data_IF_357087054594
#
_entry.id   IF_357087054594
#
_cell.length_a   1.000
_cell.length_b   1.000
_cell.length_c   1.000
_cell.angle_alpha   90.00
_cell.angle_beta   90.00
_cell.angle_gamma   90.00
#
_symmetry.space_group_name_H-M   'P 1'
#
loop_
_entity.id
_entity.type
_entity.pdbx_description
1 polymer ?
#
# COMPACT_ATOMS: atom_id res chain seq x y z
N UNK A 1 6.40 -65.79 -32.46
CA UNK A 1 6.59 -67.60 -32.53
C UNK A 1 8.46 -67.12 -33.04
N UNK A 2 8.92 -68.18 -32.54
CA UNK A 2 10.72 -68.65 -33.11
C UNK A 2 12.09 -67.38 -32.92
N UNK A 3 12.49 -68.22 -32.04
CA UNK A 3 14.14 -67.48 -32.14
C UNK A 3 15.03 -68.69 -32.94
N UNK A 4 15.82 -68.38 -33.15
CA UNK A 4 16.85 -69.52 -33.09
C UNK A 4 18.04 -69.33 -32.38
N UNK A 5 18.52 -70.17 -31.48
CA UNK A 5 19.70 -70.81 -31.16
C UNK A 5 21.02 -70.69 -31.94
N UNK A 6 22.22 -70.31 -31.69
CA UNK A 6 23.52 -71.10 -31.60
C UNK A 6 23.90 -70.92 -30.75
N UNK A 7 24.53 -72.18 -29.40
CA UNK A 7 24.94 -71.86 -28.82
C UNK A 7 26.20 -73.01 -29.56
N UNK A 8 27.91 -72.61 -29.53
CA UNK A 8 28.83 -73.46 -29.45
C UNK A 8 29.78 -72.48 -27.73
N UNK A 9 30.20 -73.15 -27.53
CA UNK A 9 31.16 -73.17 -26.22
C UNK A 9 32.72 -73.38 -26.74
N UNK A 10 33.12 -72.65 -26.10
CA UNK A 10 34.50 -72.86 -25.64
C UNK A 10 34.99 -72.14 -24.46
N UNK A 11 35.48 -73.20 -23.71
CA UNK A 11 35.93 -72.64 -22.11
C UNK A 11 37.40 -72.33 -21.84
N UNK A 12 37.29 -71.50 -20.71
CA UNK A 12 38.32 -71.52 -19.72
C UNK A 12 39.51 -70.19 -19.75
N UNK A 13 39.56 -69.50 -19.21
CA UNK A 13 40.34 -68.85 -18.44
C UNK A 13 40.12 -67.30 -18.79
N UNK A 14 40.95 -66.71 -17.20
CA UNK A 14 41.25 -64.84 -17.05
C UNK A 14 40.53 -64.15 -16.67
N UNK A 15 40.26 -64.21 -15.01
CA UNK A 15 39.11 -63.24 -14.50
C UNK A 15 40.21 -61.61 -14.54
N UNK A 16 39.71 -61.02 -15.58
CA UNK A 16 40.18 -59.56 -15.55
C UNK A 16 38.87 -58.67 -15.94
N UNK A 17 38.48 -58.31 -13.90
CA UNK A 17 37.65 -57.20 -14.31
C UNK A 17 37.83 -56.24 -14.43
N UNK A 18 37.18 -55.93 -15.30
CA UNK A 18 37.68 -54.82 -16.47
C UNK A 18 36.59 -53.43 -16.29
N UNK A 19 37.70 -52.58 -14.92
CA UNK A 19 37.05 -50.98 -14.30
C UNK A 19 36.27 -50.31 -15.57
N UNK A 20 34.65 -50.56 -15.62
CA UNK A 20 34.07 -49.84 -16.73
C UNK A 20 33.83 -48.21 -15.83
N UNK A 21 34.94 -47.92 -16.53
CA UNK A 21 34.55 -46.04 -16.62
C UNK A 21 34.17 -45.87 -17.64
N UNK A 22 32.40 -45.86 -16.83
CA UNK A 22 31.29 -45.00 -17.42
C UNK A 22 31.68 -44.01 -17.52
N UNK A 23 31.88 -43.33 -18.61
CA UNK A 23 32.18 -42.29 -19.07
C UNK A 23 30.93 -41.32 -18.92
N UNK A 24 30.19 -40.63 -18.25
CA UNK A 24 29.06 -39.87 -18.01
C UNK A 24 29.16 -39.05 -19.19
N UNK A 25 29.01 -39.50 -20.67
CA UNK A 25 28.62 -38.04 -21.48
C UNK A 25 27.50 -37.21 -20.96
N UNK A 26 28.15 -35.72 -20.12
CA UNK A 26 27.54 -34.85 -20.05
C UNK A 26 26.35 -34.48 -21.17
N UNK A 27 25.04 -34.39 -20.99
CA UNK A 27 24.24 -34.22 -21.98
C UNK A 27 24.14 -32.65 -21.94
N UNK A 28 24.53 -32.32 -22.94
CA UNK A 28 24.69 -30.41 -23.11
C UNK A 28 23.99 -30.52 -23.80
N UNK A 29 22.73 -29.42 -23.63
CA UNK A 29 21.65 -28.99 -24.61
C UNK A 29 22.15 -27.41 -24.88
N UNK A 30 21.98 -26.80 -26.20
CA UNK A 30 22.10 -25.76 -26.54
C UNK A 30 21.68 -24.69 -26.47
N UNK A 31 21.98 -23.53 -25.76
CA UNK A 31 20.81 -22.49 -25.16
C UNK A 31 19.59 -22.38 -25.81
N UNK A 32 18.79 -22.08 -25.21
CA UNK A 32 17.48 -21.57 -25.78
C UNK A 32 17.39 -20.01 -26.51
N UNK A 33 18.22 -19.06 -25.91
CA UNK A 33 18.52 -17.69 -27.06
C UNK A 33 19.94 -17.42 -26.72
N UNK A 34 20.43 -15.92 -26.93
CA UNK A 34 21.43 -15.48 -26.65
C UNK A 34 21.89 -15.63 -25.52
N UNK A 35 23.14 -15.95 -24.98
CA UNK A 35 24.06 -16.08 -23.68
C UNK A 35 24.46 -14.63 -23.51
N UNK A 36 24.21 -14.14 -21.95
CA UNK A 36 24.89 -12.95 -21.81
C UNK A 36 26.60 -12.87 -22.37
N UNK A 37 27.18 -11.95 -22.60
CA UNK A 37 28.15 -11.24 -22.92
C UNK A 37 29.06 -12.19 -24.36
N UNK A 38 27.84 -12.74 -25.13
CA UNK A 38 28.63 -13.47 -26.11
C UNK A 38 28.66 -12.23 -27.24
N UNK A 39 28.65 -10.87 -27.22
CA UNK A 39 28.46 -9.88 -28.05
C UNK A 39 30.06 -9.46 -27.85
N UNK A 40 30.40 -9.83 -26.48
CA UNK A 40 32.02 -9.17 -26.27
C UNK A 40 32.89 -9.95 -27.25
N UNK A 41 33.81 -9.29 -28.11
CA UNK A 41 34.93 -9.41 -28.65
C UNK A 41 35.88 -9.54 -27.83
N UNK A 42 36.43 -11.11 -27.60
CA UNK A 42 37.43 -11.48 -26.34
C UNK A 42 38.65 -11.50 -27.60
N UNK A 43 38.69 -11.45 -28.52
CA UNK A 43 39.77 -11.09 -29.32
C UNK A 43 41.39 -10.46 -28.90
N UNK A 44 40.61 -9.05 -28.73
CA UNK A 44 41.57 -7.64 -28.44
C UNK A 44 40.81 -7.70 -27.10
N UNK A 45 41.21 -8.25 -26.09
CA UNK A 45 40.38 -7.91 -24.58
C UNK A 45 41.24 -6.75 -24.09
N UNK A 46 42.48 -6.34 -23.95
CA UNK A 46 43.28 -5.49 -23.67
C UNK A 46 43.01 -3.86 -24.53
N UNK A 47 42.24 -3.68 -25.37
CA UNK A 47 41.58 -2.23 -26.44
C UNK A 47 40.22 -2.57 -25.63
N UNK A 48 39.91 -3.07 -25.07
CA UNK A 48 38.29 -2.70 -24.58
C UNK A 48 38.35 -2.15 -23.78
N UNK A 49 37.16 -1.30 -23.96
CA UNK A 49 36.56 0.10 -22.87
C UNK A 49 36.07 -1.10 -21.65
N UNK A 50 37.21 -0.80 -20.50
CA UNK A 50 37.05 -1.23 -19.10
C UNK A 50 35.69 -0.06 -18.46
N UNK A 51 35.38 -1.04 -17.44
CA UNK A 51 34.06 0.16 -16.89
C UNK A 51 34.66 1.06 -15.87
N UNK A 52 36.19 0.40 -15.10
CA UNK A 52 37.01 1.43 -14.26
C UNK A 52 36.02 2.12 -12.98
N UNK A 53 34.77 2.08 -13.10
CA UNK A 53 34.21 2.52 -11.50
C UNK A 53 32.64 1.48 -11.54
N UNK A 54 32.58 1.00 -10.50
CA UNK A 54 31.74 0.41 -9.94
C UNK A 54 29.76 1.01 -10.58
N UNK A 55 29.73 1.90 -10.47
CA UNK A 55 28.30 2.65 -10.76
C UNK A 55 28.33 2.72 -11.98
N UNK A 56 29.11 2.79 -13.30
CA UNK A 56 28.93 2.10 -14.26
C UNK A 56 28.64 1.12 -14.81
N UNK A 57 29.21 0.37 -14.10
CA UNK A 57 28.96 -1.37 -14.14
C UNK A 57 27.74 -1.50 -13.37
N UNK A 58 27.21 -1.00 -12.13
CA UNK A 58 26.02 -1.17 -11.54
C UNK A 58 24.63 -1.00 -12.74
N UNK A 59 25.12 0.65 -13.25
CA UNK A 59 23.75 1.07 -13.94
C UNK A 59 23.84 -0.20 -14.90
N UNK A 60 24.70 -0.58 -15.54
CA UNK A 60 24.64 -1.47 -16.78
C UNK A 60 24.08 -2.91 -16.14
N UNK A 61 24.21 -3.20 -15.34
CA UNK A 61 23.88 -4.23 -14.49
C UNK A 61 22.38 -4.32 -13.88
N UNK A 62 21.44 -3.23 -13.68
CA UNK A 62 20.27 -2.78 -13.58
C UNK A 62 19.63 -2.61 -14.96
N UNK A 63 20.35 -2.07 -15.98
CA UNK A 63 19.58 -2.29 -17.15
C UNK A 63 19.44 -3.77 -17.44
N UNK A 64 20.22 -4.61 -17.39
CA UNK A 64 19.89 -6.04 -18.08
C UNK A 64 19.13 -6.37 -17.17
N UNK A 65 18.64 -6.71 -15.57
CA UNK A 65 18.09 -7.01 -14.65
C UNK A 65 16.71 -6.98 -15.44
N UNK A 66 16.32 -5.45 -16.03
CA UNK A 66 15.37 -5.51 -16.23
C UNK A 66 14.96 -5.92 -17.37
N UNK A 67 15.13 -6.22 -18.05
CA UNK A 67 15.35 -6.66 -19.23
C UNK A 67 14.82 -8.06 -19.31
N UNK A 68 13.98 -8.47 -20.64
CA UNK A 68 13.40 -10.17 -20.46
C UNK A 68 14.59 -10.91 -20.62
N UNK A 69 14.33 -12.28 -20.18
CA UNK A 69 15.17 -13.34 -20.18
C UNK A 69 14.58 -14.60 -20.69
N UNK A 70 14.85 -15.27 -21.41
CA UNK A 70 14.40 -16.95 -21.53
C UNK A 70 14.79 -17.64 -20.56
N UNK A 71 15.85 -17.17 -19.60
CA UNK A 71 15.91 -18.36 -18.07
C UNK A 71 14.59 -17.82 -17.55
N UNK A 72 15.10 -18.54 -16.27
CA UNK A 72 13.85 -18.23 -15.23
C UNK A 72 14.44 -17.20 -14.04
N UNK A 73 13.60 -15.81 -13.80
CA UNK A 73 14.01 -14.48 -13.29
C UNK A 73 12.72 -14.80 -11.95
N UNK A 74 13.78 -13.55 -11.32
CA UNK A 74 13.24 -13.20 -9.77
C UNK A 74 11.78 -12.90 -10.40
N UNK A 75 11.85 -11.86 -11.51
CA UNK A 75 10.39 -10.80 -12.09
C UNK A 75 9.39 -12.22 -12.22
N UNK A 76 9.64 -13.28 -12.52
CA UNK A 76 8.68 -14.19 -13.24
C UNK A 76 7.74 -14.63 -11.50
N UNK A 77 8.62 -15.33 -10.54
CA UNK A 77 7.97 -15.50 -9.32
C UNK A 77 7.19 -14.63 -8.66
N UNK A 78 8.23 -13.55 -8.42
CA UNK A 78 7.61 -12.40 -7.05
C UNK A 78 6.84 -11.18 -7.89
N UNK A 79 6.47 -10.93 -9.23
CA UNK A 79 5.88 -9.68 -9.77
C UNK A 79 4.83 -10.42 -10.69
N UNK A 80 3.79 -9.57 -10.50
CA UNK A 80 2.28 -10.18 -11.42
C UNK A 80 2.57 -9.19 -12.16
N UNK A 81 2.71 -10.25 -13.86
CA UNK A 81 2.28 -9.07 -14.98
C UNK A 81 0.91 -8.82 -15.18
N UNK A 82 1.11 -7.40 -15.66
CA UNK A 82 -0.33 -6.68 -15.82
C UNK A 82 -0.01 -6.41 -17.32
N UNK A 83 -1.30 -7.63 -17.58
CA UNK A 83 -1.37 -7.40 -19.28
C UNK A 83 -1.21 -5.79 -19.93
N UNK A 84 -0.65 -5.53 -21.00
CA UNK A 84 -0.86 -4.06 -21.85
C UNK A 84 -2.60 -4.41 -22.29
N UNK A 85 -3.14 -4.82 -22.65
CA UNK A 85 -4.55 -4.63 -23.12
C UNK A 85 -5.64 -4.70 -21.95
N UNK A 86 -5.17 -4.41 -20.54
CA UNK A 86 -5.67 -3.80 -19.35
C UNK A 86 -5.64 -2.60 -19.18
N UNK A 87 -5.02 -1.85 -19.83
CA UNK A 87 -4.46 -0.36 -19.63
C UNK A 87 -5.10 1.02 -20.75
N UNK A 88 -6.65 0.38 -20.72
CA UNK A 88 -7.73 1.22 -20.72
C UNK A 88 -8.01 2.56 -20.02
N UNK A 89 -7.51 3.83 -20.97
CA UNK A 89 -7.71 5.30 -20.25
C UNK A 89 -9.27 5.69 -20.34
N UNK A 90 -9.77 5.99 -19.23
CA UNK A 90 -11.02 6.55 -19.52
C UNK A 90 -10.88 7.90 -19.32
N UNK A 91 -9.47 8.60 -19.11
CA UNK A 91 -9.99 9.75 -18.83
C UNK A 91 -10.48 10.68 -19.84
N UNK A 92 -10.07 12.45 -19.49
CA UNK A 92 -10.14 13.66 -20.26
C UNK A 92 -8.94 13.69 -21.09
N UNK A 93 -9.29 13.93 -22.11
CA UNK A 93 -7.91 13.74 -23.55
C UNK A 93 -6.91 15.30 -22.74
N UNK A 94 -5.68 14.43 -23.22
CA UNK A 94 -4.87 15.16 -23.06
C UNK A 94 -4.59 17.08 -23.42
N UNK A 95 -4.40 17.97 -22.68
CA UNK A 95 -4.06 19.57 -23.59
C UNK A 95 -3.31 19.92 -24.22
N UNK A 96 -3.91 20.11 -25.70
CA UNK A 96 -2.89 20.85 -26.64
C UNK A 96 -2.29 21.89 -26.49
N UNK A 97 -1.01 21.66 -26.58
CA UNK A 97 0.40 22.30 -26.70
C UNK A 97 1.32 22.58 -27.87
N UNK A 98 1.78 23.71 -28.03
CA UNK A 98 2.81 24.01 -28.77
C UNK A 98 3.86 23.99 -28.10
N UNK A 99 5.03 22.47 -28.82
CA UNK A 99 5.99 22.24 -27.86
C UNK A 99 7.34 23.10 -28.35
N UNK A 100 7.12 23.45 -29.50
CA UNK A 100 8.43 24.52 -30.31
C UNK A 100 8.22 25.68 -29.39
N UNK A 101 6.86 26.51 -29.42
CA UNK A 101 6.53 27.99 -28.56
C UNK A 101 7.18 27.60 -26.65
N UNK A 102 6.97 26.37 -26.29
CA UNK A 102 7.31 26.48 -24.54
C UNK A 102 9.00 25.95 -24.55
N UNK A 103 9.36 25.52 -25.30
CA UNK A 103 10.86 24.88 -25.40
C UNK A 103 11.67 26.54 -25.68
N UNK A 104 11.37 27.04 -26.15
CA UNK A 104 11.57 28.91 -27.18
C UNK A 104 11.80 29.52 -25.42
N UNK A 105 10.23 29.58 -25.02
CA UNK A 105 10.23 30.22 -23.61
C UNK A 105 11.10 29.70 -22.33
N UNK A 106 10.93 28.46 -22.51
CA UNK A 106 11.80 28.00 -21.48
C UNK A 106 13.46 28.39 -21.64
N UNK A 107 13.81 28.01 -22.91
CA UNK A 107 15.34 28.56 -22.87
C UNK A 107 15.87 29.80 -22.58
N UNK A 108 14.46 30.93 -22.87
CA UNK A 108 14.65 32.32 -22.71
C UNK A 108 14.79 32.77 -21.16
N UNK A 109 13.84 32.31 -20.57
CA UNK A 109 14.13 32.18 -19.19
C UNK A 109 15.08 31.37 -18.78
N UNK A 110 15.97 30.46 -19.27
CA UNK A 110 17.02 30.09 -18.64
C UNK A 110 18.16 31.15 -19.05
N UNK A 111 18.21 31.60 -20.18
CA UNK A 111 19.07 32.43 -20.18
C UNK A 111 19.74 33.37 -19.45
N UNK A 112 18.35 34.41 -19.45
CA UNK A 112 18.26 35.35 -18.42
C UNK A 112 18.65 35.24 -17.20
N UNK A 113 18.25 33.71 -16.34
CA UNK A 113 18.53 33.49 -15.15
C UNK A 113 19.98 32.99 -14.87
N UNK A 114 20.32 32.47 -16.39
CA UNK A 114 21.70 32.18 -15.83
C UNK A 114 22.52 33.54 -15.94
N UNK A 115 22.24 34.56 -16.70
CA UNK A 115 23.07 35.83 -16.82
C UNK A 115 23.13 36.58 -15.78
N UNK A 116 22.35 36.03 -14.63
CA UNK A 116 22.36 36.75 -13.26
C UNK A 116 23.91 36.32 -12.70
N UNK A 117 24.38 37.25 -12.41
CA UNK A 117 25.48 36.78 -11.67
C UNK A 117 25.16 36.49 -9.92
N UNK A 118 24.30 37.11 -9.36
CA UNK A 118 24.01 37.24 -8.17
C UNK A 118 23.07 35.46 -7.76
N UNK A 119 22.87 35.35 -8.82
CA UNK A 119 22.06 33.60 -8.81
C UNK A 119 23.55 32.53 -9.20
N UNK A 120 24.35 33.05 -9.76
CA UNK A 120 25.60 32.48 -10.23
C UNK A 120 26.20 32.27 -8.86
N UNK A 121 26.47 33.60 -8.10
CA UNK A 121 27.26 33.61 -6.60
C UNK A 121 26.78 32.87 -5.85
N UNK A 122 25.37 32.73 -5.41
CA UNK A 122 24.64 32.18 -5.05
C UNK A 122 24.20 30.53 -5.02
N UNK A 123 24.69 30.19 -6.37
CA UNK A 123 24.39 28.80 -6.74
C UNK A 123 25.73 28.40 -5.93
N UNK A 124 27.27 28.56 -6.60
CA UNK A 124 28.66 28.80 -5.98
C UNK A 124 28.50 28.45 -4.30
N UNK A 125 28.27 29.33 -4.05
CA UNK A 125 28.14 29.12 -2.37
C UNK A 125 27.51 28.74 -1.67
N UNK A 126 26.22 27.92 -2.55
CA UNK A 126 25.33 26.80 -1.73
C UNK A 126 24.28 27.60 -0.87
N UNK A 127 24.19 29.03 -1.49
CA UNK A 127 22.97 29.74 -0.60
C UNK A 127 21.51 29.95 -1.32
N UNK A 128 21.93 29.34 -2.79
CA UNK A 128 20.45 29.56 -3.21
C UNK A 128 19.27 28.81 -2.78
N UNK A 129 18.33 29.46 -2.57
CA UNK A 129 16.77 28.66 -2.78
C UNK A 129 16.01 29.06 -3.59
N UNK A 130 14.80 27.55 -3.41
CA UNK A 130 13.78 27.56 -4.50
C UNK A 130 12.26 27.70 -3.81
N UNK A 131 11.55 28.71 -4.33
CA UNK A 131 10.34 29.15 -3.99
C UNK A 131 8.91 27.60 -4.15
N UNK A 132 9.30 27.04 -2.95
CA UNK A 132 7.88 25.63 -2.77
C UNK A 132 6.99 25.78 -3.49
N UNK A 133 6.04 26.95 -2.87
CA UNK A 133 4.82 26.94 -3.55
C UNK A 133 5.00 27.16 -4.79
N UNK A 134 5.85 28.15 -5.42
CA UNK A 134 5.90 28.16 -7.00
C UNK A 134 6.19 26.78 -7.73
N UNK A 135 6.77 26.02 -7.37
CA UNK A 135 7.43 24.89 -7.97
C UNK A 135 5.90 24.02 -7.41
N UNK A 136 5.72 23.69 -6.78
CA UNK A 136 3.93 23.49 -6.59
C UNK A 136 3.19 24.08 -7.34
N UNK A 137 2.84 25.27 -7.79
CA UNK A 137 1.80 25.39 -8.52
C UNK A 137 2.40 25.05 -10.28
N UNK A 138 3.45 24.93 -10.30
CA UNK A 138 4.00 24.57 -11.92
C UNK A 138 3.88 23.12 -12.06
N UNK A 139 4.15 22.77 -10.75
CA UNK A 139 4.52 21.00 -11.02
C UNK A 139 2.80 20.88 -11.21
N UNK A 140 1.78 21.07 -10.28
CA UNK A 140 0.47 20.65 -10.29
C UNK A 140 -0.59 20.77 -11.77
N UNK A 141 0.58 21.88 -12.65
CA UNK A 141 -0.36 21.97 -14.09
C UNK A 141 0.88 21.52 -15.06
N UNK A 142 1.73 21.01 -14.80
CA UNK A 142 2.68 19.89 -15.59
C UNK A 142 2.54 18.32 -15.92
N UNK A 143 3.71 18.27 -14.44
CA UNK A 143 3.75 17.16 -13.72
C UNK A 143 3.25 15.97 -13.45
N UNK A 144 2.59 17.13 -12.51
CA UNK A 144 1.46 16.21 -11.36
C UNK A 144 0.60 15.36 -11.60
N UNK A 145 -0.30 15.56 -12.78
CA UNK A 145 -1.29 14.84 -12.83
C UNK A 145 -0.73 13.34 -13.24
N UNK A 146 0.86 12.85 -14.40
CA UNK A 146 0.74 12.12 -14.04
C UNK A 146 1.65 11.49 -13.01
N UNK A 147 1.93 12.01 -11.43
CA UNK A 147 2.79 11.76 -10.65
C UNK A 147 1.33 11.23 -9.72
N UNK A 148 0.21 11.65 -9.74
CA UNK A 148 -0.95 11.39 -8.81
C UNK A 148 -1.20 10.04 -9.65
N UNK A 149 -1.34 9.96 -11.12
CA UNK A 149 -1.72 8.65 -11.32
C UNK A 149 -0.85 7.37 -11.17
N UNK A 150 0.13 7.34 -11.36
CA UNK A 150 1.68 6.64 -10.59
C UNK A 150 0.91 6.29 -9.13
N UNK A 151 1.06 7.08 -8.41
CA UNK A 151 0.87 7.53 -6.89
C UNK A 151 -0.46 6.69 -6.80
N UNK A 152 -1.62 6.50 -7.52
CA UNK A 152 -3.24 6.26 -7.38
C UNK A 152 -2.72 4.49 -7.86
N UNK A 153 -2.35 4.34 -8.93
CA UNK A 153 -1.68 3.12 -9.25
C UNK A 153 -0.91 2.26 -8.20
N UNK A 154 -0.37 2.86 -7.79
CA UNK A 154 0.72 2.49 -6.23
C UNK A 154 -0.24 1.46 -5.26
N UNK A 155 -1.15 3.03 -4.94
CA UNK A 155 -2.22 2.63 -3.90
C UNK A 155 -3.06 1.89 -4.45
N UNK A 156 -3.14 0.78 -5.43
CA UNK A 156 -4.25 0.09 -6.00
C UNK A 156 -5.36 0.63 -6.20
N UNK A 157 -5.85 1.77 -6.22
CA UNK A 157 -7.02 2.69 -6.56
C UNK A 157 -7.80 2.63 -8.11
N UNK A 158 -6.71 2.23 -8.89
CA UNK A 158 -7.67 2.07 -10.18
C UNK A 158 -7.91 0.38 -10.71
N UNK A 159 -7.47 -0.30 -10.10
CA UNK A 159 -7.29 -2.04 -9.75
C UNK A 159 -8.87 -2.20 -9.00
N UNK A 160 -9.06 -1.45 -7.73
CA UNK A 160 -10.38 -1.67 -7.08
C UNK A 160 -11.68 -1.15 -7.53
N UNK A 161 -11.20 0.50 -8.46
CA UNK A 161 -12.36 0.93 -8.60
C UNK A 161 -13.11 1.01 -9.59
N UNK A 162 -12.28 0.40 -10.60
CA UNK A 162 -12.34 0.44 -12.45
C UNK A 162 -11.81 -0.77 -12.82
N UNK A 163 -11.37 -1.98 -12.12
CA UNK A 163 -10.55 -2.92 -12.70
C UNK A 163 -9.39 -2.83 -13.51
N UNK A 164 -9.08 -2.23 -13.19
CA UNK A 164 -7.41 -1.55 -13.53
C UNK A 164 -7.67 -0.70 -14.62
N UNK A 165 -8.80 -0.36 -15.18
CA UNK A 165 -8.73 1.18 -15.71
C UNK A 165 -8.11 2.35 -15.55
N UNK A 166 -7.57 3.42 -16.23
CA UNK A 166 -6.63 4.51 -16.00
C UNK A 166 -7.10 5.56 -16.43
N UNK A 167 -7.06 6.56 -15.40
CA UNK A 167 -7.09 8.09 -16.33
C UNK A 167 -6.11 8.69 -15.78
N UNK A 168 -5.51 10.12 -16.19
CA UNK A 168 -4.73 11.29 -15.84
C UNK A 168 -5.86 12.22 -14.98
N UNK A 169 -5.56 12.60 -14.08
CA UNK A 169 -6.31 13.72 -12.86
C UNK A 169 -5.78 15.29 -13.58
N UNK A 170 -6.83 15.44 -14.64
CA UNK A 170 -5.95 16.83 -15.16
C UNK A 170 -6.23 17.66 -14.41
N UNK A 171 -8.30 17.69 -13.81
CA UNK A 171 -8.23 18.80 -12.74
C UNK A 171 -7.78 18.48 -11.59
N UNK A 172 -7.05 19.46 -11.23
CA UNK A 172 -6.44 19.54 -9.79
C UNK A 172 -7.91 19.84 -8.73
N UNK A 173 -8.03 19.09 -7.84
CA UNK A 173 -8.98 18.87 -6.89
C UNK A 173 -8.31 18.75 -5.44
N UNK A 174 -8.88 20.44 -4.87
CA UNK A 174 -8.12 20.60 -3.65
C UNK A 174 -9.24 20.68 -2.66
N UNK A 175 -8.92 19.43 -1.85
CA UNK A 175 -9.89 19.34 -1.03
C UNK A 175 -9.42 19.45 0.65
N UNK A 176 -9.92 20.53 1.44
CA UNK A 176 -10.01 20.77 2.95
C UNK A 176 -10.35 20.36 3.97
N UNK A 177 -10.49 19.90 5.22
CA UNK A 177 -11.27 19.72 5.81
C UNK A 177 -11.10 20.95 7.32
N UNK A 178 -12.00 21.78 7.70
CA UNK A 178 -12.23 22.82 8.45
C UNK A 178 -12.37 22.08 9.57
N UNK A 179 -11.06 22.40 10.64
CA UNK A 179 -10.75 22.48 12.25
C UNK A 179 -11.00 23.42 12.72
N UNK A 180 -12.15 23.47 13.56
CA UNK A 180 -12.73 24.67 14.24
C UNK A 180 -12.74 25.87 13.38
N UNK A 181 -12.23 27.01 13.78
CA UNK A 181 -12.50 28.62 12.76
C UNK A 181 -11.17 28.99 11.82
N UNK A 182 -10.11 28.32 12.26
CA UNK A 182 -9.18 28.70 11.73
C UNK A 182 -8.16 27.83 11.12
N UNK A 183 -7.89 26.57 11.28
CA UNK A 183 -6.89 25.62 10.79
C UNK A 183 -7.92 24.71 9.94
N UNK A 184 -7.20 24.70 9.02
CA UNK A 184 -7.25 23.87 7.59
C UNK A 184 -6.84 22.80 6.93
N UNK A 185 -6.99 21.82 7.26
CA UNK A 185 -6.02 20.36 6.98
C UNK A 185 -6.53 19.84 5.40
N UNK A 186 -5.44 20.01 4.66
CA UNK A 186 -5.18 19.44 3.02
C UNK A 186 -5.73 18.05 3.08
N UNK A 187 -6.11 17.80 2.01
CA UNK A 187 -5.93 16.24 1.60
C UNK A 187 -5.17 16.16 0.23
N UNK A 188 -4.39 15.50 0.43
CA UNK A 188 -3.47 15.33 -0.81
C UNK A 188 -3.64 13.75 -1.53
N UNK A 189 -2.73 12.98 -1.51
CA UNK A 189 -2.60 12.01 -2.43
C UNK A 189 -2.03 10.52 -1.24
N UNK A 190 -2.77 10.36 -0.52
CA UNK A 190 -2.39 9.56 0.78
C UNK A 190 -1.61 10.05 2.12
N UNK A 191 -1.86 11.13 2.21
CA UNK A 191 -1.67 11.93 3.51
C UNK A 191 -2.44 11.32 4.78
N UNK A 192 -2.34 11.41 5.98
CA UNK A 192 -3.32 10.78 7.01
C UNK A 192 -4.12 12.18 7.45
N UNK A 193 -5.52 11.66 7.68
CA UNK A 193 -6.33 12.35 8.23
C UNK A 193 -7.27 11.91 8.62
N UNK A 194 -7.59 12.37 10.21
CA UNK A 194 -8.13 11.29 11.22
C UNK A 194 -9.84 11.71 11.08
N UNK A 195 -10.16 10.52 11.78
CA UNK A 195 -11.69 10.74 11.86
C UNK A 195 -12.20 11.82 12.28
N UNK A 196 -11.83 12.07 13.76
CA UNK A 196 -12.31 13.50 14.14
C UNK A 196 -12.15 14.81 13.16
N UNK A 197 -10.81 15.04 12.50
CA UNK A 197 -10.89 16.18 11.95
C UNK A 197 -11.59 15.75 10.77
N UNK A 198 -12.10 14.78 9.90
CA UNK A 198 -13.04 14.35 9.19
C UNK A 198 -14.78 14.14 9.36
N UNK A 199 -15.01 15.31 10.40
CA UNK A 199 -15.99 14.63 11.02
C UNK A 199 -17.59 15.91 10.48
N UNK A 200 -16.79 16.65 9.48
CA UNK A 200 -17.51 17.64 9.00
C UNK A 200 -17.58 17.08 7.23
N UNK A 201 -18.01 18.19 6.62
CA UNK A 201 -18.07 18.01 4.84
C UNK A 201 -17.15 18.66 4.49
N UNK A 202 -16.17 18.50 3.56
CA UNK A 202 -15.00 19.09 3.47
C UNK A 202 -14.89 20.35 2.54
N UNK A 203 -14.55 21.37 2.80
CA UNK A 203 -14.38 22.45 1.53
C UNK A 203 -13.82 21.86 0.36
N UNK A 204 -14.58 21.68 -0.81
CA UNK A 204 -14.02 21.55 -1.80
C UNK A 204 -13.96 22.42 -3.00
N UNK A 205 -12.52 22.91 -3.83
CA UNK A 205 -12.62 23.72 -5.15
C UNK A 205 -11.74 23.12 -6.42
N UNK A 206 -11.93 23.56 -7.52
CA UNK A 206 -11.28 23.21 -8.62
C UNK A 206 -11.51 23.89 -9.73
N UNK A 207 -11.14 24.07 -10.69
CA UNK A 207 -10.72 24.60 -11.63
C UNK A 207 -11.74 24.36 -12.30
N UNK A 208 -12.94 24.85 -13.22
CA UNK A 208 -13.95 24.90 -13.30
C UNK A 208 -14.54 25.95 -14.80
N UNK A 209 -15.03 25.45 -15.97
CA UNK A 209 -15.39 26.36 -16.77
C UNK A 209 -16.60 26.66 -16.53
N UNK A 210 -17.27 28.24 -17.15
CA UNK A 210 -18.26 28.18 -16.87
C UNK A 210 -19.59 27.20 -17.55
N UNK A 211 -20.50 27.04 -17.09
CA UNK A 211 -21.81 26.15 -17.24
C UNK A 211 -21.76 25.03 -17.55
N UNK A 212 -20.37 24.65 -16.91
CA UNK A 212 -19.94 23.38 -16.70
C UNK A 212 -20.82 22.52 -15.47
N UNK A 213 -21.35 21.47 -15.73
CA UNK A 213 -21.44 20.30 -14.54
C UNK A 213 -20.45 19.54 -14.19
N UNK A 214 -20.81 19.04 -13.11
CA UNK A 214 -19.75 18.15 -12.17
C UNK A 214 -20.58 17.34 -11.08
N UNK A 215 -19.77 16.02 -11.10
CA UNK A 215 -20.31 15.24 -9.95
C UNK A 215 -19.52 14.88 -9.04
N UNK A 216 -19.26 15.09 -7.45
CA UNK A 216 -18.38 14.80 -6.70
C UNK A 216 -18.56 13.19 -6.08
N UNK A 217 -17.76 12.53 -5.97
CA UNK A 217 -18.33 11.17 -4.98
C UNK A 217 -17.00 10.85 -4.43
N UNK A 218 -17.45 10.45 -3.16
CA UNK A 218 -16.40 10.35 -1.44
C UNK A 218 -16.74 8.95 -1.36
N UNK A 219 -15.57 8.17 -1.05
CA UNK A 219 -16.25 6.57 -0.79
C UNK A 219 -15.02 6.38 0.12
N UNK A 220 -15.06 4.87 0.34
CA UNK A 220 -14.37 3.88 1.60
C UNK A 220 -14.32 3.18 1.01
N UNK A 221 -12.67 2.49 0.48
CA UNK A 221 -12.44 1.05 -0.34
C UNK A 221 -11.91 0.18 0.42
N UNK A 222 -12.06 0.37 1.82
CA UNK A 222 -11.28 -0.61 2.38
C UNK A 222 -12.11 -1.24 4.08
N UNK A 223 -13.58 -0.04 3.85
CA UNK A 223 -14.40 0.29 5.00
C UNK A 223 -15.52 -0.78 4.76
N UNK A 224 -15.51 -1.92 4.33
CA UNK A 224 -16.51 -2.51 4.33
C UNK A 224 -16.60 -3.61 5.03
N UNK A 225 -17.79 -4.20 6.09
CA UNK A 225 -17.63 -5.09 7.08
C UNK A 225 -18.04 -6.55 6.84
N UNK A 226 -18.80 -6.29 5.59
CA UNK A 226 -19.72 -8.07 5.24
C UNK A 226 -18.52 -8.60 3.73
N UNK A 227 -19.00 -7.83 2.72
CA UNK A 227 -18.49 -7.81 1.34
C UNK A 227 -16.99 -7.31 1.13
N UNK A 228 -16.15 -7.66 0.89
CA UNK A 228 -14.75 -7.41 0.34
C UNK A 228 -14.33 -6.43 -0.41
N UNK A 229 -15.38 -6.36 -1.84
CA UNK A 229 -15.43 -6.09 -3.16
C UNK A 229 -16.08 -4.73 -2.80
N UNK A 230 -16.99 -4.76 -2.11
CA UNK A 230 -17.86 -3.24 -2.26
C UNK A 230 -17.19 -2.49 -1.20
N UNK A 231 -17.71 -1.06 -1.38
CA UNK A 231 -17.38 -0.09 -1.00
C UNK A 231 -18.56 1.23 -0.08
N UNK A 232 -18.23 1.82 0.60
CA UNK A 232 -19.23 2.01 1.45
C UNK A 232 -19.04 3.66 0.88
N UNK A 233 -20.35 4.35 0.22
CA UNK A 233 -20.21 5.43 0.00
C UNK A 233 -20.60 6.48 0.80
N UNK A 234 -20.00 7.44 1.16
CA UNK A 234 -19.87 8.29 2.05
C UNK A 234 -20.05 10.17 1.43
N UNK A 235 -20.19 10.36 0.29
CA UNK A 235 -21.09 11.87 0.34
C UNK A 235 -20.61 11.52 -1.29
N UNK A 236 -22.17 11.91 -2.08
CA UNK A 236 -22.76 11.83 -3.33
C UNK A 236 -22.94 12.92 -3.65
N UNK A 237 -22.23 14.34 -4.36
CA UNK A 237 -23.21 15.34 -4.99
C UNK A 237 -22.81 15.62 -6.50
N UNK A 238 -24.11 15.78 -7.25
CA UNK A 238 -24.53 15.87 -8.45
C UNK A 238 -24.73 16.90 -8.58
N UNK A 239 -24.83 16.79 -10.65
CA UNK A 239 -24.77 18.19 -11.46
C UNK A 239 -24.74 19.62 -10.53
N UNK A 240 -23.19 19.72 -10.15
CA UNK A 240 -22.66 20.83 -9.44
C UNK A 240 -22.37 21.67 -10.32
N UNK A 241 -22.97 23.29 -10.52
CA UNK A 241 -22.97 24.53 -11.13
C UNK A 241 -21.24 24.61 -11.12
N UNK A 242 -21.02 24.86 -11.93
CA UNK A 242 -19.22 24.88 -12.21
C UNK A 242 -18.32 24.83 -11.02
N UNK A 243 -17.90 25.22 -10.05
CA UNK A 243 -17.33 25.22 -8.91
C UNK A 243 -18.39 25.05 -7.86
N UNK A 244 -19.44 25.20 -7.76
CA UNK A 244 -20.42 26.04 -6.53
C UNK A 244 -20.88 24.68 -6.30
N UNK A 245 -20.46 23.84 -4.84
CA UNK A 245 -20.35 22.48 -4.81
C UNK A 245 -21.73 22.72 -3.87
N UNK A 246 -22.28 23.49 -3.12
CA UNK A 246 -23.18 23.74 -2.36
C UNK A 246 -24.84 24.12 -3.17
N UNK A 247 -24.33 24.31 -4.43
CA UNK A 247 -25.55 24.57 -4.96
C UNK A 247 -25.68 22.83 -6.30
N UNK A 248 -24.80 21.96 -6.15
CA UNK A 248 -25.10 20.55 -6.22
C UNK A 248 -26.24 19.69 -5.81
N UNK A 249 -26.82 18.92 -6.42
CA UNK A 249 -27.77 18.06 -5.80
C UNK A 249 -27.38 16.64 -4.96
N UNK A 250 -27.30 17.12 -3.72
CA UNK A 250 -26.96 16.50 -3.04
C UNK A 250 -27.81 15.02 -3.06
N UNK A 251 -27.23 13.86 -3.21
CA UNK A 251 -27.61 12.68 -3.55
C UNK A 251 -27.54 11.63 -2.15
N UNK A 252 -26.54 11.79 -1.59
CA UNK A 252 -25.91 10.99 -0.92
C UNK A 252 -25.70 12.22 0.48
N UNK A 253 -26.17 11.99 1.75
CA UNK A 253 -25.31 13.19 2.67
C UNK A 253 -24.01 12.80 3.28
N UNK A 254 -23.30 13.23 3.99
CA UNK A 254 -21.92 13.26 4.03
C UNK A 254 -22.23 12.44 5.03
N UNK A 255 -21.13 11.17 5.07
CA UNK A 255 -21.46 10.64 6.26
C UNK A 255 -20.00 10.66 6.77
N UNK A 256 -19.44 11.31 8.15
CA UNK A 256 -18.18 10.84 8.49
C UNK A 256 -17.40 9.41 8.55
N UNK A 257 -15.75 9.27 7.91
CA UNK A 257 -15.03 8.53 8.43
C UNK A 257 -15.30 7.52 9.40
N UNK A 258 -15.40 6.13 9.28
CA UNK A 258 -15.64 5.38 10.48
C UNK A 258 -15.02 3.90 10.43
N UNK A 259 -13.11 3.93 10.14
CA UNK A 259 -12.56 2.87 10.12
C UNK A 259 -12.46 1.69 11.56
N UNK A 260 -12.99 1.02 11.39
CA UNK A 260 -13.31 -0.69 12.51
C UNK A 260 -11.97 -0.28 13.74
N UNK A 261 -11.91 -0.60 14.62
CA UNK A 261 -10.90 -0.32 15.79
C UNK A 261 -10.02 -1.55 15.16
N UNK A 262 -8.39 -1.52 14.77
CA UNK A 262 -7.70 -3.03 14.34
C UNK A 262 -8.00 -3.50 13.12
N UNK A 263 -8.70 -2.51 12.05
CA UNK A 263 -8.81 -2.61 10.72
C UNK A 263 -7.73 -2.33 10.00
N UNK A 264 -6.93 -1.59 10.69
CA UNK A 264 -5.88 -1.03 9.81
C UNK A 264 -5.76 0.81 9.50
N UNK A 265 -5.52 0.82 8.15
CA UNK A 265 -5.60 2.06 7.04
C UNK A 265 -6.63 2.05 6.16
N UNK A 266 -7.48 2.36 5.99
CA UNK A 266 -8.52 2.85 5.02
C UNK A 266 -8.47 3.73 4.38
N UNK A 267 -8.49 3.97 3.07
CA UNK A 267 -8.35 4.48 2.09
C UNK A 267 -9.44 4.90 1.49
N UNK A 268 -9.54 6.46 1.65
CA UNK A 268 -10.51 7.05 1.63
C UNK A 268 -10.59 7.91 0.05
N UNK A 269 -11.32 7.26 -0.58
CA UNK A 269 -10.96 8.59 -2.59
C UNK A 269 -11.81 9.63 -2.38
N UNK A 270 -11.99 10.53 -3.16
CA UNK A 270 -12.34 11.57 -3.94
C UNK A 270 -12.29 12.08 -5.21
N UNK A 271 -13.63 11.21 -5.86
CA UNK A 271 -13.51 11.35 -7.17
C UNK A 271 -13.81 12.51 -7.90
N UNK A 272 -13.77 13.22 -8.44
CA UNK A 272 -14.75 14.43 -9.36
C UNK A 272 -14.73 13.94 -10.93
N UNK A 273 -15.93 14.03 -11.24
CA UNK A 273 -16.04 13.94 -13.06
C UNK A 273 -17.15 15.03 -13.26
N UNK A 274 -16.55 15.12 -14.62
CA UNK A 274 -16.71 16.18 -15.53
C UNK A 274 -18.08 15.35 -16.03
N UNK A 275 -19.49 16.33 -15.86
CA UNK A 275 -20.64 16.26 -17.33
C UNK A 275 -20.80 16.55 -18.25
N UNK A 276 -21.14 15.79 -19.16
CA UNK A 276 -21.34 16.38 -20.90
C UNK A 276 -22.63 17.34 -20.60
N UNK A 277 -23.79 16.49 -19.84
CA UNK A 277 -25.14 17.23 -20.09
C UNK A 277 -25.78 17.12 -17.94
N UNK A 278 -26.75 17.64 -17.87
CA UNK A 278 -27.65 16.93 -16.70
C UNK A 278 -27.74 15.89 -17.29
N UNK A 279 -27.69 14.96 -15.86
CA UNK A 279 -28.09 13.48 -15.36
C UNK A 279 -29.26 13.22 -14.46
N UNK A 280 -29.81 12.13 -14.56
CA UNK A 280 -30.89 11.63 -13.83
C UNK A 280 -30.34 10.72 -12.42
N UNK A 281 -30.17 11.21 -11.71
CA UNK A 281 -29.60 10.37 -10.20
C UNK A 281 -30.20 10.00 -9.22
N UNK A 282 -31.75 9.60 -9.94
CA UNK A 282 -33.02 9.63 -8.97
C UNK A 282 -32.96 7.94 -8.39
N UNK A 283 -32.15 7.35 -9.28
CA UNK A 283 -31.73 5.72 -8.74
C UNK A 283 -31.05 5.34 -7.68
N UNK A 284 -29.66 6.32 -7.99
CA UNK A 284 -28.83 6.51 -6.89
C UNK A 284 -28.92 7.41 -5.45
N UNK A 285 -29.64 7.97 -5.62
CA UNK A 285 -30.29 9.10 -4.31
C UNK A 285 -30.84 7.90 -3.01
N UNK A 286 -29.95 8.17 -2.14
CA UNK A 286 -30.45 7.88 -0.54
C UNK A 286 -30.97 9.03 0.05
N UNK A 287 -31.69 8.54 1.36
CA UNK A 287 -32.78 8.99 1.79
C UNK A 287 -31.96 10.23 2.98
N UNK A 288 -31.98 10.99 3.01
CA UNK A 288 -31.61 12.61 4.26
C UNK A 288 -31.95 12.50 5.38
N UNK A 289 -31.60 11.75 6.65
CA UNK A 289 -30.18 11.28 6.67
C UNK A 289 -30.06 9.85 5.82
N UNK A 290 -28.96 9.47 6.30
CA UNK A 290 -29.00 7.79 5.51
C UNK A 290 -27.61 7.41 6.45
N UNK A 291 -28.32 6.73 7.67
CA UNK A 291 -27.15 5.76 8.35
C UNK A 291 -27.21 3.99 8.40
N UNK A 292 -28.26 3.48 7.29
CA UNK A 292 -28.40 2.24 6.76
C UNK A 292 -26.98 2.05 6.13
N UNK A 293 -26.08 1.48 6.82
CA UNK A 293 -24.94 0.55 5.61
C UNK A 293 -25.34 -0.16 4.70
N UNK A 294 -26.44 -1.02 4.70
CA UNK A 294 -26.75 -1.74 3.28
C UNK A 294 -27.28 -0.49 2.46
N UNK A 295 -27.92 0.61 2.28
CA UNK A 295 -28.16 1.38 1.37
C UNK A 295 -26.63 2.30 1.01
N UNK A 296 -25.90 2.39 1.71
CA UNK A 296 -24.42 3.02 1.90
C UNK A 296 -23.31 2.05 0.94
N UNK A 297 -24.05 0.59 0.22
CA UNK A 297 -22.84 -0.36 -0.34
C UNK A 297 -22.98 0.37 -1.40
N UNK A 298 -21.89 0.65 -2.15
CA UNK A 298 -21.84 1.04 -3.42
C UNK A 298 -20.86 0.44 -4.21
N UNK A 299 -20.85 0.51 -5.61
CA UNK A 299 -19.79 -0.30 -6.71
C UNK A 299 -19.56 0.94 -7.16
N UNK A 300 -18.00 1.63 -7.45
CA UNK A 300 -17.76 2.58 -8.27
C UNK A 300 -17.62 2.46 -9.40
N UNK A 301 -17.80 1.02 -9.94
CA UNK A 301 -17.33 0.40 -11.32
C UNK A 301 -19.01 0.52 -12.30
N UNK A 302 -20.16 -0.06 -11.67
CA UNK A 302 -21.25 0.13 -11.94
C UNK A 302 -21.53 1.37 -11.89
N UNK A 303 -21.43 2.00 -10.56
CA UNK A 303 -21.80 3.52 -11.20
C UNK A 303 -21.90 4.06 -12.75
N UNK A 304 -20.39 4.10 -12.40
CA UNK A 304 -19.78 4.96 -13.83
C UNK A 304 -19.90 4.15 -15.17
N UNK A 305 -20.04 2.89 -15.21
CA UNK A 305 -20.63 2.15 -16.34
C UNK A 305 -22.05 2.28 -17.01
N UNK A 306 -23.28 2.59 -16.11
CA UNK A 306 -24.75 3.52 -16.13
C UNK A 306 -24.31 4.63 -17.18
N UNK A 307 -23.34 5.60 -16.33
CA UNK A 307 -23.46 7.28 -16.85
C UNK A 307 -22.01 7.62 -17.75
N UNK A 308 -21.28 6.54 -18.25
CA UNK A 308 -20.04 6.87 -18.84
C UNK A 308 -20.41 7.37 -20.02
N UNK A 309 -21.35 7.68 -20.43
CA UNK A 309 -21.51 8.01 -21.94
C UNK A 309 -21.80 9.77 -21.90
N UNK A 310 -22.40 9.78 -20.93
CA UNK A 310 -22.51 11.35 -20.10
C UNK A 310 -21.79 12.15 -19.13
N UNK A 311 -20.77 11.27 -18.31
CA UNK A 311 -19.36 11.66 -17.37
C UNK A 311 -17.94 10.60 -17.62
N UNK A 312 -17.15 11.79 -17.07
CA UNK A 312 -15.55 11.19 -17.66
C UNK A 312 -14.96 11.78 -16.44
N UNK A 313 -13.88 10.90 -15.58
CA UNK A 313 -13.05 11.01 -14.73
C UNK A 313 -12.32 12.22 -14.90
N UNK A 314 -12.01 13.14 -14.44
CA UNK A 314 -11.48 14.29 -14.20
C UNK A 314 -10.60 14.69 -13.33
N UNK A 315 -10.65 14.24 -11.93
CA UNK A 315 -9.97 14.96 -10.77
C UNK A 315 -10.02 13.73 -9.62
N UNK A 316 -8.91 13.67 -8.70
CA UNK A 316 -8.84 12.53 -7.79
C UNK A 316 -7.91 13.03 -7.05
N UNK A 317 -8.38 13.14 -5.33
CA UNK A 317 -7.59 12.99 -4.37
C UNK A 317 -8.44 12.30 -3.28
N UNK A 318 -7.37 11.56 -2.47
CA UNK A 318 -7.55 10.78 -1.65
C UNK A 318 -6.93 10.78 -0.43
N UNK A 319 -6.83 10.40 1.01
CA UNK A 319 -6.21 10.17 1.97
C UNK A 319 -6.62 8.78 3.00
N UNK A 320 -5.77 8.83 3.60
CA UNK A 320 -5.51 7.04 4.57
C UNK A 320 -6.24 7.74 6.25
N UNK A 321 -7.15 6.81 6.53
CA UNK A 321 -7.69 6.85 7.60
C UNK A 321 -7.20 5.75 8.40
N UNK A 322 -7.38 6.21 10.01
CA UNK A 322 -7.01 5.36 11.13
C UNK A 322 -8.05 5.13 12.08
N UNK A 323 -8.11 4.18 12.96
CA UNK A 323 -10.12 4.51 13.85
C UNK A 323 -8.92 5.53 14.80
N UNK A 324 -9.58 6.37 15.48
CA UNK A 324 -9.53 6.94 16.63
C UNK A 324 -11.05 6.90 17.48
N UNK A 325 -11.04 7.62 18.63
CA UNK A 325 -11.65 7.67 19.66
C UNK A 325 -13.55 8.29 18.93
N UNK A 326 -13.38 8.71 18.01
CA UNK A 326 -14.66 9.43 17.85
C UNK A 326 -15.47 8.75 16.55
N UNK A 327 -14.93 7.43 16.09
CA UNK A 327 -15.47 6.81 15.33
C UNK A 327 -16.19 6.05 16.22
N UNK A 328 -16.41 5.86 18.07
CA UNK A 328 -16.82 4.73 18.87
C UNK A 328 -18.34 5.29 18.87
N UNK A 329 -18.04 6.88 18.83
CA UNK A 329 -19.72 7.86 18.85
C UNK A 329 -20.12 7.83 17.56
N UNK A 330 -19.59 7.78 16.24
CA UNK A 330 -20.29 7.26 15.15
C UNK A 330 -20.94 5.88 15.58
N UNK A 331 -20.66 5.07 15.72
CA UNK A 331 -20.88 3.77 16.17
C UNK A 331 -22.16 4.14 16.41
N UNK A 332 -22.15 4.21 18.00
CA UNK A 332 -22.95 4.08 18.63
C UNK A 332 -24.16 5.26 18.65
N UNK A 333 -24.00 6.83 18.08
CA UNK A 333 -25.33 6.99 17.92
C UNK A 333 -25.62 7.52 16.48
N UNK A 334 -24.82 7.49 15.34
CA UNK A 334 -25.31 7.87 14.33
C UNK A 334 -25.35 6.21 13.54
N UNK A 335 -25.04 4.96 13.70
CA UNK A 335 -25.47 4.01 13.05
C UNK A 335 -26.20 3.02 14.09
N UNK A 336 -26.41 3.12 15.93
CA UNK A 336 -26.99 2.40 16.58
C UNK A 336 -26.46 1.28 16.86
N UNK A 337 -25.35 1.32 16.36
CA UNK A 337 -24.18 -0.27 16.21
C UNK A 337 -23.40 -0.51 17.49
N UNK A 338 -23.18 -1.54 17.87
CA UNK A 338 -22.30 -2.18 18.95
C UNK A 338 -20.61 -1.70 17.98
N UNK A 339 -19.76 -1.10 18.66
CA UNK A 339 -18.33 -1.17 18.37
C UNK A 339 -17.47 -2.55 17.66
N UNK A 340 -17.11 -2.61 16.25
CA UNK A 340 -16.12 -3.55 15.97
C UNK A 340 -14.94 -3.58 15.76
N UNK A 341 -14.62 -4.38 16.60
CA UNK A 341 -12.79 -4.15 16.73
C UNK A 341 -12.23 -6.14 16.18
N UNK A 342 -11.08 -5.43 15.40
CA UNK A 342 -10.85 -6.57 14.79
C UNK A 342 -9.10 -6.75 15.20
N UNK A 343 -8.71 -8.11 15.27
CA UNK A 343 -7.60 -8.42 15.65
C UNK A 343 -6.44 -9.19 14.46
N UNK A 344 -5.56 -8.80 14.22
CA UNK A 344 -4.49 -9.28 13.57
C UNK A 344 -3.65 -10.79 14.32
N UNK A 345 -4.35 -11.97 13.94
CA UNK A 345 -4.09 -13.05 14.36
C UNK A 345 -2.56 -13.27 13.63
N UNK A 346 -1.60 -13.36 14.21
CA UNK A 346 -0.29 -14.30 13.45
C UNK A 346 -0.60 -15.48 13.19
N UNK A 347 -0.15 -15.77 11.97
CA UNK A 347 0.14 -17.45 11.31
C UNK A 347 0.71 -18.62 12.70
N UNK A 348 -0.03 -19.67 13.00
CA UNK A 348 0.29 -20.58 14.29
C UNK A 348 1.64 -20.72 13.82
N UNK A 349 3.06 -20.85 14.71
CA UNK A 349 3.87 -21.69 14.40
C UNK A 349 3.87 -23.05 13.84
N UNK A 350 4.62 -23.64 12.40
CA UNK A 350 4.18 -24.72 12.13
C UNK A 350 5.27 -25.60 13.22
N UNK A 351 4.28 -26.49 13.68
CA UNK A 351 4.77 -27.73 14.31
C UNK A 351 4.70 -29.25 13.11
N UNK A 352 5.82 -29.42 13.64
CA UNK A 352 6.31 -30.39 12.76
C UNK A 352 5.60 -31.63 13.59
N UNK A 353 4.86 -33.19 12.70
CA UNK A 353 4.10 -34.31 13.42
C UNK A 353 4.77 -34.45 14.91
N UNK A 354 3.90 -34.30 15.69
CA UNK A 354 5.03 -35.21 17.06
C UNK A 354 5.16 -36.62 16.88
N UNK A 355 6.22 -36.75 16.80
CA UNK A 355 7.47 -37.73 16.80
C UNK A 355 7.16 -38.17 18.31
N UNK A 356 6.52 -39.61 18.42
CA UNK A 356 7.60 -39.87 19.56
C UNK A 356 8.78 -39.96 19.82
N UNK A 357 9.31 -40.19 21.11
CA UNK A 357 10.51 -39.90 21.84
C UNK A 357 11.69 -40.82 21.30
N UNK A 358 11.76 -41.13 20.05
CA UNK A 358 12.87 -42.52 19.89
C UNK A 358 14.02 -41.33 19.22
N UNK A 359 14.50 -40.84 20.29
CA UNK A 359 15.98 -40.19 20.76
C UNK A 359 16.31 -40.20 22.24
N UNK A 360 16.17 -41.63 22.73
CA UNK A 360 17.35 -41.70 23.92
C UNK A 360 18.65 -40.90 23.62
N UNK A 361 19.23 -40.21 24.45
CA UNK A 361 20.02 -39.97 24.56
C UNK A 361 21.05 -40.89 25.15
N UNK A 362 21.92 -41.54 24.32
CA UNK A 362 22.66 -42.96 25.22
C UNK A 362 23.61 -42.08 25.66
N UNK A 363 23.89 -41.85 26.83
CA UNK A 363 25.00 -41.46 27.66
C UNK A 363 26.23 -41.73 27.17
N UNK A 364 27.26 -41.06 26.35
CA UNK A 364 28.73 -41.31 26.44
C UNK A 364 29.48 -41.06 27.78
N UNK A 365 30.43 -42.24 28.15
CA UNK A 365 30.60 -42.45 29.17
C UNK A 365 31.63 -41.33 29.85
N UNK A 366 31.51 -40.94 31.49
CA UNK A 366 32.40 -40.69 31.82
C UNK A 366 33.58 -39.51 31.78
N UNK A 367 33.69 -38.35 32.07
CA UNK A 367 35.22 -37.81 32.67
C UNK A 367 34.68 -37.55 34.09
N UNK A 368 34.98 -37.38 35.19
CA UNK A 368 35.40 -37.05 36.53
C UNK A 368 36.44 -35.68 36.73
N UNK A 369 35.85 -35.38 37.42
CA UNK A 369 36.46 -34.32 38.61
C UNK A 369 35.73 -33.46 39.64
N UNK A 370 34.97 -33.58 40.57
CA UNK A 370 35.77 -33.27 41.67
C UNK A 370 35.32 -31.40 42.42
N UNK A 371 34.40 -31.58 43.07
CA UNK A 371 34.88 -30.95 44.43
C UNK A 371 33.59 -30.46 45.28
N UNK A 372 33.33 -31.53 46.55
CA UNK A 372 33.41 -31.09 47.95
C UNK A 372 32.20 -30.52 48.23
N UNK A 373 31.33 -31.01 49.17
CA UNK A 373 30.44 -30.20 50.20
C UNK A 373 29.13 -30.83 50.74
N UNK A 374 29.85 -31.90 51.45
CA UNK A 374 29.30 -32.52 53.27
C UNK A 374 27.75 -32.48 53.13
N UNK A 375 27.42 -33.78 54.39
CA UNK A 375 26.21 -34.70 54.59
C UNK A 375 25.42 -34.10 55.73
N UNK A 376 24.50 -33.75 55.61
CA UNK A 376 23.04 -33.35 57.14
C UNK A 376 21.85 -34.23 56.26
N UNK A 377 21.23 -35.31 57.09
CA UNK A 377 20.07 -35.93 56.85
C UNK A 377 19.76 -36.15 58.28
N UNK A 378 18.18 -36.44 58.64
CA UNK A 378 17.41 -37.25 57.63
C UNK A 378 15.99 -36.70 58.52
N UNK A 379 15.04 -37.57 58.05
CA UNK A 379 13.53 -38.02 58.37
C UNK A 379 12.32 -37.46 58.18
N UNK A 380 11.92 -38.58 57.56
CA UNK A 380 11.41 -39.58 57.10
C UNK A 380 9.45 -38.87 56.92
N UNK A 381 8.96 -39.47 56.13
CA UNK A 381 7.28 -39.22 56.17
C UNK A 381 7.47 -41.04 55.82
N UNK A 382 6.44 -41.46 56.59
CA UNK A 382 6.16 -42.57 56.12
C UNK A 382 4.81 -42.79 55.86
N UNK A 383 4.31 -43.97 54.47
CA UNK A 383 3.79 -44.63 53.85
C UNK A 383 2.30 -44.36 53.91
N UNK A 384 1.21 -45.21 53.41
CA UNK A 384 1.06 -46.42 53.20
C UNK A 384 -0.39 -46.14 52.18
N UNK A 385 -0.23 -46.97 50.63
CA UNK A 385 -0.88 -47.41 49.69
C UNK A 385 -2.55 -47.12 49.72
N UNK A 386 -2.67 -47.07 48.49
CA UNK A 386 -3.07 -47.61 47.85
C UNK A 386 -4.56 -48.75 47.80
N UNK A 387 -5.08 -49.03 46.52
CA UNK A 387 -5.37 -48.46 45.06
C UNK A 387 -6.43 -48.63 43.61
N UNK A 388 -6.35 -48.04 42.80
CA UNK A 388 -7.04 -48.32 41.72
C UNK A 388 -8.26 -49.34 41.59
N UNK A 389 -8.55 -49.47 40.39
CA UNK A 389 -9.55 -49.82 39.42
C UNK A 389 -10.40 -48.86 38.76
N UNK A 390 -11.08 -48.82 37.26
CA UNK A 390 -10.52 -49.84 36.11
C UNK A 390 -11.72 -49.00 34.87
N UNK A 391 -11.16 -48.41 33.86
CA UNK A 391 -11.97 -49.12 32.10
C UNK A 391 -13.17 -48.18 32.50
N UNK A 392 -12.96 -47.11 31.33
CA UNK A 392 -13.45 -47.04 29.82
C UNK A 392 -14.93 -47.33 29.45
N UNK A 393 -15.77 -46.36 28.68
CA UNK A 393 -15.91 -45.97 27.30
C UNK A 393 -16.99 -45.32 27.44
N UNK A 394 -17.49 -45.00 25.87
CA UNK A 394 -18.71 -44.08 25.44
C UNK A 394 -18.16 -42.33 25.50
N UNK A 395 -18.09 -42.13 24.09
CA UNK A 395 -19.77 -42.26 23.05
C UNK A 395 -20.66 -41.57 23.10
N UNK A 396 -20.17 -40.19 22.46
CA UNK A 396 -21.50 -39.21 21.71
C UNK A 396 -22.37 -38.45 22.09
N UNK A 397 -22.35 -37.71 21.68
CA UNK A 397 -23.81 -36.84 21.56
C UNK A 397 -25.04 -36.58 21.82
N UNK A 398 -25.09 -34.83 22.63
CA UNK A 398 -26.33 -34.46 22.22
C UNK A 398 -26.24 -33.14 22.67
N UNK A 399 -26.24 -31.72 21.86
CA UNK A 399 -27.04 -31.34 21.63
C UNK A 399 -27.82 -30.69 22.44
N UNK A 400 -28.06 -29.30 22.96
CA UNK A 400 -29.35 -28.19 22.94
C UNK A 400 -29.50 -28.08 24.10
N UNK A 401 -29.95 -27.06 25.08
CA UNK A 401 -30.41 -25.66 24.68
C UNK A 401 -30.86 -24.99 26.18
N UNK A 402 -30.38 -23.80 26.05
CA UNK A 402 -31.01 -22.27 26.99
C UNK A 402 -30.57 -22.44 28.49
N UNK A 403 -30.09 -21.14 28.85
CA UNK A 403 -30.23 -20.48 30.26
C UNK A 403 -29.28 -19.41 30.09
N UNK A 404 -29.79 -18.26 29.83
CA UNK A 404 -29.64 -16.71 30.85
C UNK A 404 -30.42 -17.17 31.83
N UNK A 405 -30.09 -16.35 33.10
CA UNK A 405 -29.70 -15.18 33.19
C UNK A 405 -28.59 -14.65 34.31
N UNK A 406 -28.27 -13.53 34.01
CA UNK A 406 -28.51 -12.22 34.87
C UNK A 406 -27.46 -11.85 36.21
N UNK A 407 -26.54 -11.35 35.79
CA UNK A 407 -26.24 -10.11 37.04
C UNK A 407 -24.88 -10.18 38.63
N UNK A 408 -23.59 -9.97 38.05
CA UNK A 408 -22.56 -9.23 39.14
C UNK A 408 -22.35 -9.91 39.78
N UNK A 409 -20.96 -9.37 40.34
CA UNK A 409 -20.43 -8.01 40.38
C UNK A 409 -18.49 -7.81 40.23
N UNK A 410 -18.56 -7.24 40.17
CA UNK A 410 -16.55 -6.61 40.19
C UNK A 410 -16.43 -7.30 41.58
N UNK A 411 -14.97 -7.80 41.22
CA UNK A 411 -13.78 -7.43 42.11
C UNK A 411 -12.12 -8.14 41.58
N UNK A 412 -11.75 -6.91 41.30
CA UNK A 412 -10.34 -6.39 41.53
C UNK A 412 -9.36 -7.54 41.32
N UNK A 413 -8.75 -8.17 40.55
CA UNK A 413 -7.50 -8.84 41.24
C UNK A 413 -6.38 -8.44 40.02
N UNK A 414 -5.06 -7.68 39.89
CA UNK A 414 -4.43 -7.78 39.13
C UNK A 414 -3.37 -9.36 39.65
N UNK A 415 -2.32 -9.70 39.12
CA UNK A 415 -1.29 -9.72 39.10
C UNK A 415 0.23 -9.68 38.23
N UNK A 416 0.90 -9.03 38.51
CA UNK A 416 2.12 -8.66 37.88
C UNK A 416 3.15 -10.14 37.38
N UNK A 417 3.39 -9.19 36.14
CA UNK A 417 5.10 -10.27 36.11
C UNK A 417 5.82 -11.76 36.33
N UNK A 418 5.84 -11.86 34.89
CA UNK A 418 7.09 -12.67 34.68
C UNK A 418 7.92 -13.13 33.32
N UNK A 419 8.89 -13.19 32.89
CA UNK A 419 9.43 -12.44 31.72
C UNK A 419 9.87 -13.33 30.71
N UNK A 420 10.34 -13.19 29.47
CA UNK A 420 11.10 -13.31 28.58
C UNK A 420 11.90 -13.29 27.85
N UNK A 421 13.20 -12.84 28.49
CA UNK A 421 14.51 -12.67 27.80
C UNK A 421 14.73 -13.34 26.44
N UNK A 422 15.42 -11.97 26.01
CA UNK A 422 15.81 -11.89 24.49
C UNK A 422 17.04 -12.43 24.54
N UNK A 423 17.06 -13.47 23.54
CA UNK A 423 18.25 -14.14 23.36
C UNK A 423 19.08 -13.00 22.15
N UNK A 424 20.28 -12.04 23.01
CA UNK A 424 21.22 -11.60 21.75
C UNK A 424 22.07 -12.10 20.62
N UNK A 425 22.33 -12.66 19.94
CA UNK A 425 23.48 -12.58 18.69
C UNK A 425 23.71 -11.74 18.03
N UNK A 426 24.87 -11.40 18.07
CA UNK A 426 25.97 -10.54 17.69
C UNK A 426 25.78 -10.14 16.47
N UNK A 427 25.63 -8.90 16.04
CA UNK A 427 26.14 -7.93 14.56
C UNK A 427 26.46 -6.76 14.70
N UNK A 428 27.49 -6.25 15.21
CA UNK A 428 27.94 -4.74 14.74
C UNK A 428 27.69 -4.15 13.36
N UNK A 429 27.10 -3.29 13.47
CA UNK A 429 27.18 -2.00 12.96
C UNK A 429 26.26 -0.69 12.95
N UNK A 430 27.84 0.08 13.16
CA UNK A 430 27.54 1.35 13.47
C UNK A 430 26.95 2.26 13.08
N UNK A 431 25.66 3.05 13.27
CA UNK A 431 25.20 4.24 12.92
C UNK A 431 25.35 5.11 14.17
N UNK A 432 25.26 6.43 13.14
CA UNK A 432 26.14 7.62 13.94
C UNK A 432 25.02 8.30 14.68
N UNK A 433 24.62 9.22 15.60
CA UNK A 433 23.71 9.55 16.49
C UNK A 433 22.83 10.47 15.77
N UNK A 434 21.51 10.43 16.29
CA UNK A 434 20.56 11.21 15.48
C UNK A 434 20.47 12.84 16.84
N UNK A 435 20.80 13.68 16.98
CA UNK A 435 20.43 14.76 17.36
C UNK A 435 18.71 14.88 17.52
N UNK A 436 18.25 15.40 19.14
CA UNK A 436 16.92 15.62 19.03
C UNK A 436 16.69 16.93 18.89
N UNK A 437 16.03 17.57 17.82
CA UNK A 437 15.65 19.46 17.55
C UNK A 437 14.42 19.28 17.70
N UNK A 438 13.88 19.79 18.81
CA UNK A 438 12.79 20.47 19.87
C UNK A 438 11.75 21.37 18.40
N UNK A 439 10.98 21.14 18.30
CA UNK A 439 10.30 21.77 17.55
C UNK A 439 9.58 22.97 18.25
N UNK A 440 9.88 24.10 18.27
CA UNK A 440 9.63 25.84 18.42
C UNK A 440 8.60 26.03 17.43
N UNK A 441 7.42 26.84 17.90
CA UNK A 441 6.40 26.99 17.89
C UNK A 441 6.74 28.50 17.48
N UNK A 442 6.63 28.97 15.86
CA UNK A 442 6.73 30.18 15.59
C UNK A 442 5.70 30.62 15.12
N UNK A 443 4.10 31.24 15.24
CA UNK A 443 3.40 32.19 15.47
C UNK A 443 3.61 33.25 14.05
N UNK A 444 2.98 32.75 13.05
CA UNK A 444 2.56 33.55 11.82
C UNK A 444 1.60 34.24 12.07
N UNK A 445 1.68 35.48 12.15
CA UNK A 445 0.83 37.07 12.06
C UNK A 445 0.33 37.13 10.67
N UNK A 446 -1.37 37.15 10.71
CA UNK A 446 -2.16 37.72 9.67
C UNK A 446 -2.37 38.59 9.03
N UNK A 447 -1.90 38.98 7.54
CA UNK A 447 -1.89 40.00 6.88
C UNK A 447 -3.12 39.97 6.31
N UNK A 448 -3.86 40.82 6.08
CA UNK A 448 -5.69 41.23 6.06
C UNK A 448 -4.86 42.20 4.58
N UNK A 449 -5.70 41.51 3.36
CA UNK A 449 -6.08 41.85 2.21
C UNK A 449 -7.08 42.42 1.94
N UNK A 450 -6.81 44.17 1.92
CA UNK A 450 -7.95 45.69 2.10
C UNK A 450 -7.86 45.75 0.45
N UNK A 451 -8.99 45.22 -0.57
CA UNK A 451 -9.12 45.50 -1.46
C UNK A 451 -9.12 47.05 -1.93
N UNK A 452 -8.70 48.05 -2.40
CA UNK A 452 -8.38 49.34 -3.11
C UNK A 452 -8.44 48.91 -4.52
N UNK A 453 -9.83 49.93 -4.74
CA UNK A 453 -10.30 50.55 -6.28
C UNK A 453 -9.95 51.30 -6.32
N UNK A 454 -9.32 51.46 -7.96
CA UNK A 454 -8.62 52.19 -8.38
C UNK A 454 -9.41 52.69 -9.18
N UNK A 455 -10.05 54.12 -9.52
CA UNK A 455 -10.44 54.66 -10.62
C UNK A 455 -9.96 54.83 -11.49
N UNK A 456 -10.74 55.24 -13.00
CA UNK A 456 -9.64 55.47 -14.45
C UNK A 456 -10.47 57.56 -14.48
N UNK A 457 -9.26 58.20 -14.87
CA UNK A 457 -9.59 59.28 -15.24
C UNK A 457 -10.49 59.19 -16.60
N UNK A 458 -11.01 60.21 -17.14
CA UNK A 458 -11.74 60.60 -18.59
C UNK A 458 -10.62 61.75 -18.97
N UNK A 459 -10.67 61.44 -20.18
CA UNK A 459 -9.57 62.58 -20.88
C UNK A 459 -10.64 63.13 -21.80
N UNK A 460 -10.85 64.21 -21.81
CA UNK A 460 -11.63 65.13 -22.26
C UNK A 460 -10.37 66.00 -22.78
N UNK A 461 -10.00 66.39 -24.17
CA UNK A 461 -9.84 67.68 -25.07
C UNK A 461 -9.72 67.02 -26.59
#
# INVERSE_FOLDING_TARGET
MAAPWWRAAFSVTGRCRGISTSASLSRRTPPLGPMPNEDIDVSNLERLEKYRSFERYRRRAEQEAHAPHWWRTYREYFLKETDPKDRINIGLPPPRVSRTQKLQERKRFLQELRANSEEERAARLRTASIPLEAVRAEWERTCGPYHKQRLAEYYGLYRDLFHGATFVPWVPLHVAYALGEEDLIPVYHGNEVTPTEASQAPEVTYEADKDSLWTLLFINLDGHLLEPDAEYLHWLVTNIPSNRVAEGQESCPYLPPFPARGSGFHRFAFLLFKQDKPINFSEDTRPSPCYQLAQRTFHTLDFYKKHQEAMTPAGLAFFQCRWDDSVTHTFHQLLGKGLVARQAWGQRPFLPCQEWPLKVKVGSPWQSSSLTGKEGSPGQQESTLVPLLFLQTCGNLCLNLYGHPLTTPNRSASPTSSPYAIWTDTGTVMSPPMESTEYSSKRVRGHSWKLTSQERPSEAN
#
